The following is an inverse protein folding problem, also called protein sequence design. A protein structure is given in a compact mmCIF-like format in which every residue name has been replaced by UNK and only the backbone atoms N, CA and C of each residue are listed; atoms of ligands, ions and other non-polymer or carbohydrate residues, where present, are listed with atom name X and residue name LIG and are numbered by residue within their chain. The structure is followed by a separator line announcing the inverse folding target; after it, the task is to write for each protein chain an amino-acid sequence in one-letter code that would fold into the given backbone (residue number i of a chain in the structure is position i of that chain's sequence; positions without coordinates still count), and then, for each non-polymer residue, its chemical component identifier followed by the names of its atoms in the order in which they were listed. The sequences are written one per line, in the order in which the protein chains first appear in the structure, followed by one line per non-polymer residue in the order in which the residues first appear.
data_IF_879647856138
#
_entry.id   IF_879647856138
#
_cell.length_a   1.000
_cell.length_b   1.000
_cell.length_c   1.000
_cell.angle_alpha   90.00
_cell.angle_beta   90.00
_cell.angle_gamma   90.00
#
_symmetry.space_group_name_H-M   'P 1'
#
loop_
_entity.id
_entity.type
_entity.pdbx_description
1 polymer ?
#
# COMPACT_ATOMS: atom_id res chain seq x y z
N UNK A 1 7.27 -7.10 5.73
CA UNK A 1 6.30 -6.97 6.79
C UNK A 1 5.14 -7.47 5.93
N UNK A 2 4.80 -7.90 4.82
CA UNK A 2 3.84 -8.20 4.01
C UNK A 2 3.76 -9.69 4.51
N UNK A 3 4.44 -10.24 3.94
CA UNK A 3 5.11 -11.43 3.90
C UNK A 3 4.33 -12.53 4.94
N UNK A 4 3.33 -13.54 4.33
CA UNK A 4 3.02 -14.14 5.25
C UNK A 4 1.87 -13.76 6.17
N UNK A 5 1.53 -12.72 6.31
CA UNK A 5 0.47 -12.18 7.01
C UNK A 5 -0.84 -12.67 6.24
N UNK A 6 -1.94 -13.00 7.16
CA UNK A 6 -3.37 -13.36 6.73
C UNK A 6 -4.04 -11.85 6.75
N UNK A 7 -5.18 -11.70 6.13
CA UNK A 7 -6.23 -10.52 5.96
C UNK A 7 -6.60 -10.38 7.62
N UNK A 8 -6.40 -10.82 8.25
CA UNK A 8 -6.80 -10.57 9.91
C UNK A 8 -5.74 -10.12 10.37
N UNK A 9 -4.61 -10.53 10.41
CA UNK A 9 -3.32 -10.09 11.15
C UNK A 9 -2.69 -8.99 9.86
N UNK A 10 -3.37 -9.04 8.48
CA UNK A 10 -3.23 -7.54 8.24
C UNK A 10 -3.98 -6.30 9.33
N UNK A 11 -4.93 -6.37 9.13
CA UNK A 11 -6.05 -5.49 9.97
C UNK A 11 -5.68 -5.22 11.58
N UNK A 12 -5.24 -6.07 12.21
CA UNK A 12 -4.68 -5.60 13.39
C UNK A 12 -3.41 -5.08 13.21
N UNK A 13 -2.33 -5.48 12.20
CA UNK A 13 -1.11 -4.81 12.08
C UNK A 13 -1.58 -3.39 11.71
N UNK A 14 -2.72 -3.27 11.02
CA UNK A 14 -2.92 -1.64 10.54
C UNK A 14 -4.22 -0.82 11.88
N UNK A 15 -4.04 -1.67 12.50
CA UNK A 15 -5.05 -1.03 13.88
C UNK A 15 -3.76 -0.40 14.59
N UNK A 16 -2.63 -1.19 15.07
CA UNK A 16 -1.72 -0.55 15.82
C UNK A 16 -0.70 0.53 15.10
N UNK A 17 -0.61 0.18 13.95
CA UNK A 17 -0.16 1.58 13.17
C UNK A 17 -0.50 2.82 13.00
N UNK A 18 -2.14 2.81 13.33
CA UNK A 18 -2.85 3.60 13.23
C UNK A 18 -2.34 4.43 14.73
N UNK A 19 -2.95 3.57 15.60
CA UNK A 19 -2.72 4.32 17.48
C UNK A 19 -1.48 4.42 17.38
N UNK A 20 0.00 4.15 16.69
CA UNK A 20 1.52 4.62 16.56
C UNK A 20 0.97 5.85 16.12
N UNK A 21 0.52 6.31 14.41
CA UNK A 21 0.40 7.37 13.85
C UNK A 21 0.30 9.03 14.67
N UNK A 22 -0.78 7.96 15.65
CA UNK A 22 -1.33 9.29 16.52
C UNK A 22 -0.61 10.07 17.27
N UNK A 23 1.07 9.28 17.46
CA UNK A 23 1.88 10.32 18.73
C UNK A 23 2.81 10.26 17.70
N UNK A 24 3.59 9.49 16.42
CA UNK A 24 4.89 9.75 16.02
C UNK A 24 4.17 9.59 14.51
N UNK A 25 5.43 10.29 13.56
CA UNK A 25 5.00 9.79 12.05
C UNK A 25 5.29 8.64 11.92
N UNK A 26 4.61 7.57 11.20
CA UNK A 26 4.43 6.60 10.61
C UNK A 26 5.37 6.63 9.13
N UNK A 27 5.84 5.61 8.65
CA UNK A 27 6.04 5.47 7.04
C UNK A 27 6.17 4.00 6.97
N UNK A 28 5.46 3.50 6.06
CA UNK A 28 4.83 1.88 5.96
C UNK A 28 5.05 2.03 4.59
N UNK A 29 5.94 0.58 3.94
CA UNK A 29 5.74 0.50 2.68
C UNK A 29 5.23 -1.07 2.43
N UNK A 30 3.93 -1.03 1.43
CA UNK A 30 2.98 -2.45 1.92
C UNK A 30 2.61 -2.49 0.12
N UNK A 31 2.06 -3.58 -0.13
CA UNK A 31 1.04 -3.88 -1.27
C UNK A 31 -0.04 -4.19 -0.65
N UNK A 32 -0.21 -4.53 0.69
CA UNK A 32 -1.89 -4.65 1.05
C UNK A 32 -2.61 -3.87 1.75
N UNK A 33 -3.69 -3.82 1.02
CA UNK A 33 -4.72 -3.01 0.76
C UNK A 33 -5.38 -2.94 2.22
N UNK A 34 -5.43 -3.73 2.71
CA UNK A 34 -5.93 -3.77 4.30
C UNK A 34 -4.93 -2.74 5.29
N UNK A 35 -3.63 -2.27 4.94
CA UNK A 35 -2.59 -1.70 5.80
C UNK A 35 -2.78 -0.62 4.33
N UNK A 36 -2.64 -0.17 2.86
CA UNK A 36 -3.28 0.92 2.80
C UNK A 36 -4.30 1.94 2.87
N UNK A 37 -5.27 1.31 3.04
CA UNK A 37 -6.63 1.89 3.09
C UNK A 37 -6.39 2.71 4.40
N UNK A 38 -5.69 2.15 5.24
CA UNK A 38 -6.04 3.17 6.85
C UNK A 38 -5.04 4.61 6.88
N UNK A 39 -4.00 4.64 5.61
CA UNK A 39 -2.81 5.35 5.30
C UNK A 39 -3.40 6.90 5.81
N UNK A 40 -3.08 8.02 6.32
CA UNK A 40 -3.55 9.61 6.14
C UNK A 40 -3.36 9.46 4.81
N UNK A 41 -2.04 9.55 3.98
CA UNK A 41 -1.70 9.69 2.85
C UNK A 41 -0.71 8.88 1.87
N UNK A 42 -0.87 8.42 0.73
CA UNK A 42 -0.70 7.64 -0.01
C UNK A 42 0.71 7.99 -1.10
N UNK A 43 2.08 7.59 -0.82
CA UNK A 43 2.85 7.69 -1.66
C UNK A 43 2.99 6.44 -2.92
N UNK A 44 2.75 6.69 -4.26
CA UNK A 44 2.66 5.57 -5.19
C UNK A 44 4.22 5.26 -5.84
N UNK A 45 4.58 4.37 -5.43
CA UNK A 45 6.03 4.16 -6.53
C UNK A 45 5.58 3.42 -7.55
N UNK A 46 6.41 4.02 -8.61
CA UNK A 46 6.05 3.20 -10.29
C UNK A 46 7.28 2.91 -10.64
N UNK A 47 7.58 1.84 -11.25
CA UNK A 47 8.73 1.04 -12.23
C UNK A 47 8.15 1.21 -13.18
N UNK A 48 9.22 1.81 -14.22
CA UNK A 48 8.82 1.85 -15.42
C UNK A 48 10.11 1.44 -16.46
N UNK A 49 10.57 0.57 -17.59
CA UNK A 49 11.23 0.25 -18.35
C UNK A 49 11.01 0.43 -19.81
N UNK A 50 12.48 1.74 -20.02
CA UNK A 50 12.35 2.00 -21.35
C UNK A 50 13.29 2.07 -21.94
N UNK A 51 13.96 1.87 -23.14
CA UNK A 51 14.58 1.18 -23.43
C UNK A 51 15.99 0.70 -22.89
N UNK A 52 15.56 -0.49 -22.23
CA UNK A 52 16.44 -1.05 -20.95
C UNK A 52 16.97 -0.52 -20.14
N UNK A 53 16.30 1.26 -19.73
CA UNK A 53 16.48 1.78 -18.34
C UNK A 53 15.46 1.62 -17.87
N UNK A 54 15.47 0.99 -16.07
CA UNK A 54 14.90 1.53 -15.39
C UNK A 54 14.64 2.60 -14.91
N UNK A 55 13.11 3.77 -14.77
CA UNK A 55 13.00 4.23 -14.40
C UNK A 55 12.03 4.33 -12.77
N UNK A 56 12.18 4.98 -11.71
CA UNK A 56 11.21 5.13 -10.75
C UNK A 56 10.44 6.22 -10.80
N UNK A 57 9.23 6.17 -10.81
CA UNK A 57 8.39 7.95 -10.34
C UNK A 57 7.77 7.86 -9.13
N UNK A 58 7.50 8.26 -8.14
CA UNK A 58 6.32 8.58 -7.10
C UNK A 58 5.81 9.76 -6.87
N UNK A 59 4.39 9.31 -6.49
CA UNK A 59 3.74 10.62 -6.09
C UNK A 59 2.90 10.78 -5.04
N UNK A 60 2.35 11.46 -4.47
CA UNK A 60 0.99 11.77 -3.50
C UNK A 60 -0.15 11.83 -4.45
N UNK A 61 -1.06 10.63 -4.03
CA UNK A 61 -2.15 10.61 -4.67
C UNK A 61 -3.20 11.42 -4.25
N UNK A 62 -4.23 11.67 -4.77
CA UNK A 62 -5.50 12.18 -4.41
C UNK A 62 -6.15 11.45 -3.66
N UNK A 63 -7.60 11.53 -3.32
CA UNK A 63 -8.54 10.38 -3.11
C UNK A 63 -8.91 9.49 -3.36
N UNK A 64 -9.45 10.18 -4.93
CA UNK A 64 -9.58 9.39 -6.06
C UNK A 64 -8.62 8.73 -6.41
N UNK A 65 -7.39 8.96 -6.86
CA UNK A 65 -6.28 8.14 -7.44
C UNK A 65 -5.74 7.01 -6.23
N UNK A 66 -6.25 7.51 -5.03
CA UNK A 66 -6.11 6.32 -3.92
C UNK A 66 -6.41 5.24 -4.08
N UNK A 67 -7.88 5.78 -4.06
CA UNK A 67 -9.00 5.20 -3.56
C UNK A 67 -8.88 3.39 -5.13
N UNK A 68 -8.83 3.67 -6.47
CA UNK A 68 -8.57 3.25 -7.64
C UNK A 68 -7.08 2.74 -7.37
N UNK A 69 -6.21 2.94 -6.65
CA UNK A 69 -4.66 1.83 -6.45
C UNK A 69 -4.83 1.09 -5.22
N UNK A 70 -5.97 1.25 -4.23
CA UNK A 70 -6.12 0.57 -3.12
C UNK A 70 -6.87 -0.65 -3.79
N UNK A 71 -8.21 -0.45 -4.50
CA UNK A 71 -8.86 -1.25 -5.33
C UNK A 71 -7.80 -2.02 -6.46
N UNK A 72 -6.76 -2.20 -6.98
CA UNK A 72 -5.99 -2.57 -7.58
C UNK A 72 -4.91 -3.58 -6.89
N UNK A 73 -4.82 -3.34 -6.10
CA UNK A 73 -3.90 -3.85 -4.71
C UNK A 73 -4.68 -5.04 -4.42
N UNK A 74 -6.09 -4.73 -4.07
CA UNK A 74 -6.86 -5.89 -4.05
C UNK A 74 -7.01 -6.90 -4.89
N UNK A 75 -7.65 -6.56 -5.92
CA UNK A 75 -7.67 -7.48 -7.11
C UNK A 75 -6.47 -7.95 -7.48
N UNK A 76 -5.07 -7.43 -7.60
CA UNK A 76 -4.06 -8.36 -7.35
C UNK A 76 -3.93 -9.34 -6.55
N UNK A 77 -4.09 -9.06 -5.30
CA UNK A 77 -3.56 -10.37 -4.59
C UNK A 77 -4.82 -10.93 -4.44
N UNK A 78 -5.92 -11.01 -4.75
CA UNK A 78 -6.48 -12.16 -5.43
C UNK A 78 -6.54 -12.99 -6.58
N UNK A 79 -6.22 -12.28 -7.78
CA UNK A 79 -5.16 -12.36 -8.88
C UNK A 79 -3.81 -14.03 -8.45
N UNK A 80 -3.03 -12.84 -7.64
CA UNK A 80 -2.26 -14.21 -6.93
C UNK A 80 -2.77 -15.10 -6.69
N UNK A 81 -3.99 -15.18 -5.88
CA UNK A 81 -4.08 -15.92 -4.74
C UNK A 81 -5.09 -17.41 -5.97
N UNK A 82 -5.49 -17.02 -7.05
CA UNK A 82 -6.25 -17.64 -7.85
C UNK A 82 -5.27 -18.79 -8.53
#
# INVERSE_FOLDING_TARGET
IDSGISGKAAEKVSQHLMELAKKKQVICITHLSQIAHQAHNHLHIEKSVVDEKTYVGFAYLNKNDSSKVIKELFVGTQTYNA
#
